data_IF_714544261524
#
_entry.id   IF_714544261524
#
_cell.length_a   1.000
_cell.length_b   1.000
_cell.length_c   1.000
_cell.angle_alpha   90.00
_cell.angle_beta   90.00
_cell.angle_gamma   90.00
#
_symmetry.space_group_name_H-M   'P 1'
#
loop_
_entity.id
_entity.type
_entity.pdbx_description
1 polymer ?
#
# COMPACT_ATOMS: atom_id res chain seq x y z
N UNK A 1 23.87 -18.27 -4.14
CA UNK A 1 23.26 -17.11 -3.89
C UNK A 1 22.46 -17.40 -2.62
N UNK A 2 22.40 -16.98 -1.51
CA UNK A 2 21.83 -17.38 -0.24
C UNK A 2 20.36 -17.35 -0.15
N UNK A 3 20.14 -17.93 1.20
CA UNK A 3 18.26 -17.84 0.53
C UNK A 3 18.19 -17.19 1.22
N UNK A 4 18.30 -15.57 1.64
CA UNK A 4 18.04 -14.43 2.58
C UNK A 4 17.86 -13.73 1.09
N UNK A 5 18.17 -13.41 0.39
CA UNK A 5 17.90 -12.78 -1.10
C UNK A 5 17.28 -13.08 -1.81
N UNK A 6 17.03 -14.62 -2.10
CA UNK A 6 15.48 -15.34 -2.58
C UNK A 6 14.07 -14.30 -1.82
N UNK A 7 14.25 -14.45 -0.88
CA UNK A 7 12.60 -13.71 0.14
C UNK A 7 13.09 -12.01 -0.28
N UNK A 8 14.10 -11.47 0.04
CA UNK A 8 13.86 -10.31 -0.83
C UNK A 8 13.27 -9.96 -2.32
N UNK A 9 13.48 -10.83 -3.19
CA UNK A 9 13.32 -10.77 -4.68
C UNK A 9 12.00 -10.94 -4.49
N UNK A 10 11.61 -12.39 -3.96
CA UNK A 10 10.21 -12.42 -4.28
C UNK A 10 9.24 -11.96 -3.98
N UNK A 11 9.81 -10.98 -2.66
CA UNK A 11 8.64 -9.92 -1.99
C UNK A 11 8.61 -8.69 -2.77
N UNK A 12 9.79 -8.23 -3.34
CA UNK A 12 9.51 -6.90 -4.20
C UNK A 12 8.53 -7.42 -5.68
N UNK A 13 8.67 -8.77 -5.82
CA UNK A 13 8.08 -8.70 -7.19
C UNK A 13 6.21 -9.45 -6.86
N UNK A 14 6.15 -9.70 -5.58
CA UNK A 14 4.84 -9.65 -5.08
C UNK A 14 4.43 -7.79 -4.84
N UNK A 15 5.19 -7.30 -4.24
CA UNK A 15 5.02 -5.53 -4.14
C UNK A 15 4.45 -4.82 -5.10
N UNK A 16 5.24 -5.43 -6.76
CA UNK A 16 5.51 -4.87 -7.75
C UNK A 16 4.09 -5.02 -8.36
N UNK A 17 3.93 -6.70 -8.28
CA UNK A 17 2.42 -6.99 -8.88
C UNK A 17 1.02 -6.59 -8.40
N UNK A 18 0.98 -6.39 -6.50
CA UNK A 18 0.01 -5.28 -5.75
C UNK A 18 -0.02 -3.83 -6.17
N UNK A 19 1.20 -3.46 -6.25
CA UNK A 19 0.80 -1.67 -6.91
C UNK A 19 0.39 -1.92 -8.30
N UNK A 20 0.56 -2.52 -9.21
CA UNK A 20 0.03 -3.02 -10.45
C UNK A 20 -1.42 -2.75 -10.76
N UNK A 21 -1.79 -3.77 -9.89
CA UNK A 21 -3.27 -4.53 -9.54
C UNK A 21 -3.96 -3.29 -8.92
N UNK A 22 -3.47 -2.49 -7.88
CA UNK A 22 -3.75 -1.60 -6.90
C UNK A 22 -4.47 -0.14 -7.88
N UNK A 23 -3.30 -0.32 -8.56
CA UNK A 23 -4.11 1.09 -10.05
C UNK A 23 -5.53 0.78 -10.52
N UNK A 24 -5.80 -0.22 -10.83
CA UNK A 24 -7.37 -0.42 -11.57
C UNK A 24 -8.20 -0.86 -10.30
N UNK A 25 -7.95 -0.96 -9.60
CA UNK A 25 -8.36 -1.52 -8.27
C UNK A 25 -9.25 -0.08 -7.84
N UNK A 26 -8.27 0.33 -7.79
CA UNK A 26 -8.77 1.67 -6.90
C UNK A 26 -9.36 2.79 -8.00
N UNK A 27 -9.21 2.64 -9.06
CA UNK A 27 -9.97 3.41 -10.46
C UNK A 27 -11.77 2.82 -10.25
N UNK A 28 -11.50 1.69 -10.08
CA UNK A 28 -13.10 0.78 -10.09
C UNK A 28 -13.77 1.13 -9.03
N UNK A 29 -13.07 1.62 -7.40
CA UNK A 29 -13.60 1.75 -6.67
C UNK A 29 -13.61 3.35 -6.43
N UNK A 30 -12.90 3.76 -7.11
CA UNK A 30 -13.16 5.49 -7.22
C UNK A 30 -14.38 6.09 -7.90
N UNK A 31 -14.99 5.30 -8.79
CA UNK A 31 -15.52 5.41 -10.00
C UNK A 31 -16.70 5.02 -10.09
N UNK A 32 -17.31 3.74 -9.22
CA UNK A 32 -18.17 3.24 -8.47
C UNK A 32 -19.16 3.69 -7.93
N UNK A 33 -20.55 3.81 -8.41
CA UNK A 33 -21.92 4.65 -8.10
C UNK A 33 -22.34 4.08 -7.14
N UNK A 34 -21.55 4.84 -5.92
CA UNK A 34 -22.45 4.64 -4.36
C UNK A 34 -24.03 5.45 -4.80
N UNK A 35 -24.67 4.79 -3.99
CA UNK A 35 -26.37 5.40 -4.15
C UNK A 35 -26.20 6.58 -3.13
N UNK A 36 -24.83 7.22 -2.37
CA UNK A 36 -25.01 8.27 -1.63
C UNK A 36 -23.95 9.48 -2.32
N UNK A 37 -23.86 10.18 -2.39
CA UNK A 37 -23.15 11.52 -3.07
C UNK A 37 -21.95 11.54 -2.53
N UNK A 38 -22.22 11.66 -1.11
CA UNK A 38 -21.49 12.00 -0.04
C UNK A 38 -20.06 11.11 -0.49
N UNK A 39 -20.32 9.65 -0.51
CA UNK A 39 -18.90 8.97 -0.15
C UNK A 39 -18.90 8.72 -1.61
N UNK A 40 -18.98 8.99 -2.87
CA UNK A 40 -18.22 9.10 -4.24
C UNK A 40 -17.11 9.85 -4.12
N UNK A 41 -17.61 11.89 -3.74
CA UNK A 41 -16.94 12.29 -3.53
C UNK A 41 -15.40 12.44 -2.63
N UNK A 42 -15.91 11.35 -1.93
CA UNK A 42 -14.56 11.37 -1.00
C UNK A 42 -13.70 9.98 -1.81
N UNK A 43 -14.60 9.23 -2.31
CA UNK A 43 -13.54 7.62 -2.73
C UNK A 43 -12.76 8.65 -4.21
N UNK A 44 -13.49 9.30 -5.00
CA UNK A 44 -12.54 10.03 -5.70
C UNK A 44 -11.30 11.46 -5.32
N UNK A 45 -12.04 11.78 -3.98
CA UNK A 45 -10.61 12.81 -3.20
C UNK A 45 -9.54 11.74 -2.93
N UNK A 46 -10.09 10.58 -2.13
CA UNK A 46 -9.03 9.78 -1.50
C UNK A 46 -8.23 9.21 -2.84
N UNK A 47 -8.66 8.62 -3.66
CA UNK A 47 -8.15 7.97 -4.97
C UNK A 47 -7.19 8.89 -5.58
N UNK A 48 -7.47 10.34 -5.54
CA UNK A 48 -6.47 11.40 -6.27
C UNK A 48 -5.08 11.54 -5.02
N UNK A 49 -5.43 11.84 -4.32
CA UNK A 49 -4.43 12.01 -3.39
C UNK A 49 -4.06 11.63 -2.71
N UNK A 50 -4.40 10.06 -2.14
CA UNK A 50 -3.62 9.37 -1.38
C UNK A 50 -3.42 8.39 -1.85
N UNK A 51 -4.54 7.34 -2.47
CA UNK A 51 -4.20 6.17 -3.03
C UNK A 51 -3.12 5.95 -4.24
N UNK A 52 -3.00 6.98 -5.59
CA UNK A 52 -2.90 6.95 -6.90
C UNK A 52 -1.26 7.28 -6.47
N UNK A 53 -0.83 8.11 -5.81
CA UNK A 53 0.93 8.71 -5.42
C UNK A 53 1.27 7.46 -4.53
N UNK A 54 0.06 7.15 -3.41
CA UNK A 54 0.84 5.68 -3.04
C UNK A 54 1.25 4.55 -3.59
N UNK A 55 0.53 4.01 -4.71
CA UNK A 55 0.69 3.22 -5.58
C UNK A 55 2.10 3.49 -6.71
N UNK A 56 1.97 4.59 -6.84
CA UNK A 56 3.38 4.92 -7.88
C UNK A 56 4.29 5.22 -7.19
N UNK A 57 4.65 5.75 -5.90
CA UNK A 57 6.02 5.43 -5.18
C UNK A 57 5.79 4.31 -4.99
N UNK A 58 5.08 3.55 -4.63
CA UNK A 58 5.63 2.12 -4.62
C UNK A 58 6.07 1.42 -5.59
N UNK A 59 5.62 1.43 -6.47
CA UNK A 59 6.09 0.93 -8.06
C UNK A 59 7.61 1.45 -8.02
N UNK A 60 7.81 2.45 -7.94
CA UNK A 60 9.56 3.04 -7.41
C UNK A 60 10.28 2.56 -6.68
N UNK A 61 9.81 2.55 -5.56
CA UNK A 61 10.70 1.53 -4.25
C UNK A 61 10.41 0.33 -5.13
N UNK A 62 9.68 -0.31 -5.26
CA UNK A 62 10.02 -1.95 -5.90
C UNK A 62 11.27 -1.61 -6.96
N UNK A 63 11.48 -1.04 -8.08
CA UNK A 63 12.43 -0.44 -9.09
C UNK A 63 13.84 -0.63 -8.36
N UNK A 64 13.40 0.13 -7.23
CA UNK A 64 14.37 0.51 -6.75
C UNK A 64 15.36 -0.79 -5.65
N UNK A 65 14.09 -1.32 -5.28
CA UNK A 65 14.67 -2.66 -4.20
C UNK A 65 14.94 -3.29 -5.30
N UNK A 66 14.41 -3.51 -6.86
CA UNK A 66 15.39 -4.87 -7.95
C UNK A 66 16.54 -4.30 -8.46
N UNK A 67 16.73 -2.57 -8.15
CA UNK A 67 17.90 -2.23 -8.70
C UNK A 67 19.23 -2.22 -7.26
N UNK A 68 18.82 -3.07 -6.43
CA UNK A 68 19.36 -2.73 -5.31
C UNK A 68 19.94 -1.81 -4.43
N UNK A 69 19.20 -0.59 -4.86
CA UNK A 69 19.32 0.72 -4.33
C UNK A 69 18.82 0.65 -2.86
N UNK A 70 19.81 1.42 -1.91
CA UNK A 70 19.43 1.77 -0.48
C UNK A 70 18.30 2.57 -0.50
N UNK A 71 17.89 3.42 -1.34
CA UNK A 71 16.98 4.26 -1.26
C UNK A 71 15.46 3.94 -1.88
N UNK A 72 15.50 2.99 -2.74
CA UNK A 72 14.22 1.89 -2.54
C UNK A 72 13.25 1.58 -1.33
N UNK A 73 13.91 1.16 -0.13
CA UNK A 73 13.82 0.70 1.17
C UNK A 73 12.75 1.47 1.52
N UNK A 74 13.58 2.90 1.46
CA UNK A 74 12.90 4.62 2.01
C UNK A 74 12.07 4.62 1.17
N UNK A 75 11.79 4.61 -0.31
CA UNK A 75 10.55 5.02 -0.46
C UNK A 75 9.62 4.04 -0.32
N UNK A 76 9.66 2.27 0.07
CA UNK A 76 8.79 1.69 0.09
C UNK A 76 7.57 2.02 1.80
N UNK A 77 8.85 2.37 2.39
CA UNK A 77 8.19 2.74 3.80
C UNK A 77 7.21 3.81 3.62
N UNK A 78 7.95 4.74 3.04
CA UNK A 78 6.62 6.10 2.62
C UNK A 78 5.52 5.25 2.04
N UNK A 79 5.63 4.85 0.41
CA UNK A 79 4.60 4.56 -0.10
C UNK A 79 3.58 3.57 1.29
N UNK A 80 4.11 2.69 1.89
CA UNK A 80 3.03 1.95 2.77
C UNK A 80 2.78 2.88 3.94
N UNK A 81 3.31 4.30 4.39
CA UNK A 81 2.90 4.98 5.40
C UNK A 81 1.70 6.03 4.82
N UNK A 82 1.59 6.53 3.77
CA UNK A 82 0.89 7.07 2.78
C UNK A 82 -0.64 6.37 2.44
N UNK A 83 -0.21 5.03 2.03
CA UNK A 83 -1.68 3.73 1.53
C UNK A 83 -1.93 3.73 3.37
N UNK A 84 -1.70 3.63 4.27
CA UNK A 84 -1.97 4.00 5.75
C UNK A 84 -2.86 4.87 6.34
N UNK A 85 -1.83 5.77 5.82
CA UNK A 85 -2.63 7.10 6.50
C UNK A 85 -4.09 7.21 5.74
N UNK A 86 -4.64 7.16 4.47
CA UNK A 86 -5.12 6.86 3.95
C UNK A 86 -6.59 5.77 4.06
N UNK A 87 -5.95 4.41 3.96
CA UNK A 87 -6.77 3.54 4.25
C UNK A 87 -7.77 2.83 5.89
N UNK A 88 -6.63 3.14 7.01
CA UNK A 88 -6.90 3.35 8.46
C UNK A 88 -8.36 4.33 8.46
N UNK A 89 -7.85 5.66 7.85
CA UNK A 89 -9.63 6.51 8.61
C UNK A 89 -10.75 6.33 7.92
N UNK A 90 -10.31 5.97 6.78
CA UNK A 90 -11.32 5.40 5.58
C UNK A 90 -12.23 4.58 5.91
N UNK A 91 -11.20 3.60 6.26
CA UNK A 91 -12.14 1.89 6.72
C UNK A 91 -13.26 2.51 7.97
N UNK A 92 -12.42 2.75 8.72
CA UNK A 92 -12.95 3.10 10.39
C UNK A 92 -14.31 4.12 10.16
N UNK A 93 -14.10 5.14 9.10
CA UNK A 93 -15.01 5.81 8.90
C UNK A 93 -16.72 5.29 8.38
N UNK A 94 -16.16 4.35 7.66
CA UNK A 94 -16.91 3.49 6.48
C UNK A 94 -17.43 2.40 7.73
N UNK A 95 -17.02 1.89 8.07
CA UNK A 95 -17.24 0.77 9.24
C UNK A 95 -18.37 1.10 10.27
N UNK A 96 -17.75 2.41 10.98
CA UNK A 96 -19.02 3.37 11.85
C UNK A 96 -19.64 3.89 11.51
N UNK A 97 -20.05 4.21 10.18
CA UNK A 97 -21.15 4.93 9.27
C UNK A 97 -22.31 3.39 8.91
N UNK A 98 -21.69 2.23 9.45
CA UNK A 98 -22.58 1.18 8.58
C UNK A 98 -22.95 1.07 6.94
N UNK A 99 -21.98 1.79 6.33
CA UNK A 99 -21.95 1.74 4.82
C UNK A 99 -21.47 0.97 4.02
N UNK A 100 -21.94 -0.16 4.04
CA UNK A 100 -21.17 -1.04 3.14
C UNK A 100 -20.36 -2.04 4.02
N UNK A 101 -20.19 -2.50 4.95
CA UNK A 101 -19.64 -2.91 5.77
C UNK A 101 -18.11 -4.13 5.20
N UNK A 102 -18.65 -4.65 3.93
CA UNK A 102 -17.54 -5.88 3.40
C UNK A 102 -16.42 -4.72 3.09
N UNK A 103 -17.07 -3.61 2.25
CA UNK A 103 -15.95 -2.82 1.86
C UNK A 103 -15.02 -2.12 2.84
N UNK A 104 -15.47 -1.30 4.14
CA UNK A 104 -15.04 -1.26 5.25
C UNK A 104 -14.26 -1.77 5.79
N UNK A 105 -14.76 -3.23 5.84
CA UNK A 105 -13.54 -4.18 6.73
C UNK A 105 -12.37 -4.68 5.92
N UNK A 106 -12.28 -4.52 3.54
CA UNK A 106 -11.93 -4.62 3.33
C UNK A 106 -10.72 -3.66 3.26
N UNK A 107 -11.05 -2.43 3.50
CA UNK A 107 -10.20 -1.47 3.92
C UNK A 107 -9.39 -1.54 4.95
N UNK A 108 -9.62 -2.19 6.30
CA UNK A 108 -9.17 -2.21 7.49
C UNK A 108 -8.39 -3.26 7.41
N UNK A 109 -8.57 -4.54 6.67
CA UNK A 109 -7.69 -5.32 6.44
C UNK A 109 -6.44 -5.61 5.65
N UNK A 110 -6.78 -4.43 4.56
CA UNK A 110 -5.51 -3.73 3.68
C UNK A 110 -4.69 -3.12 4.86
N UNK A 111 -5.38 -1.73 5.39
CA UNK A 111 -4.15 -1.08 6.51
C UNK A 111 -3.59 -2.55 7.37
N UNK A 112 -3.98 -3.37 7.60
CA UNK A 112 -3.34 -4.37 8.96
C UNK A 112 -2.01 -4.96 7.76
N UNK A 113 -2.26 -5.55 6.38
CA UNK A 113 -1.16 -5.99 5.92
C UNK A 113 -0.67 -5.25 5.16
N UNK A 114 -1.11 -3.68 5.15
CA UNK A 114 0.21 -2.31 4.83
C UNK A 114 0.81 -2.19 6.53
N UNK A 115 0.39 -2.40 7.55
CA UNK A 115 0.89 -2.13 8.53
C UNK A 115 2.12 -3.18 9.12
N UNK A 116 1.87 -4.79 8.64
CA UNK A 116 2.79 -5.73 8.89
C UNK A 116 3.93 -5.65 7.77
N UNK A 117 3.49 -5.08 6.67
CA UNK A 117 4.58 -5.01 5.48
C UNK A 117 5.32 -3.59 6.28
N UNK A 118 4.81 -2.56 6.54
CA UNK A 118 5.72 -1.65 7.62
C UNK A 118 6.72 -2.00 8.51
N UNK A 119 5.92 -3.05 9.13
CA UNK A 119 6.94 -3.58 10.32
C UNK A 119 8.14 -4.35 9.45
N UNK A 120 7.44 -5.28 8.71
CA UNK A 120 8.41 -6.08 8.29
C UNK A 120 9.65 -5.02 7.98
N UNK A 121 9.21 -4.17 6.65
CA UNK A 121 10.38 -3.46 6.43
C UNK A 121 11.29 -2.47 7.12
N UNK A 122 10.86 -1.62 8.19
CA UNK A 122 11.01 -0.83 9.53
C UNK A 122 11.77 -2.37 10.51
N UNK A 123 11.31 -3.73 10.54
CA UNK A 123 12.32 -4.36 11.40
C UNK A 123 13.03 -5.36 10.52
N UNK A 124 13.94 -4.69 9.71
CA UNK A 124 15.06 -4.96 8.97
C UNK A 124 15.96 -5.19 10.07
N UNK A 125 16.14 -5.47 11.13
CA UNK A 125 16.56 -6.30 11.44
C UNK A 125 18.27 -6.45 10.50
N UNK A 126 18.38 -6.42 9.27
CA UNK A 126 19.68 -6.02 8.39
C UNK A 126 20.47 -4.70 8.35
N UNK A 127 20.07 -3.84 9.26
CA UNK A 127 20.87 -3.01 9.31
C UNK A 127 22.10 -2.38 9.79
N UNK A 128 22.30 -3.91 10.16
CA UNK A 128 24.09 -4.32 10.80
C UNK A 128 25.19 -5.06 10.02
N UNK A 129 24.49 -5.68 9.19
CA UNK A 129 24.27 -7.58 8.88
C UNK A 129 26.05 -7.36 7.96
N UNK A 130 25.81 -6.41 6.80
CA UNK A 130 26.71 -7.12 5.26
C UNK A 130 26.67 -5.41 4.17
N UNK A 131 28.03 -5.18 4.63
CA UNK A 131 28.44 -4.65 3.59
C UNK A 131 27.91 -5.04 1.86
N UNK A 132 27.08 -4.51 0.88
CA UNK A 132 27.43 -4.54 -0.33
C UNK A 132 28.52 -4.11 -0.91
#
# INVERSE_FOLDING_TARGET
>A
MGPRMRGYWFMTWIGLVANLLALPAIGVLAFRSDHSAGFQATNISLAFSLAWPATIVGIVACAGLLAQRRWGVILAIVALSMSLAGALPYGIVRLALGAQPAIGLWSVLLAVLHLLALIYWCRSEHRRGGRL
#
